data_IF_728377386674
#
_entry.id   IF_728377386674
#
_cell.length_a   1.000
_cell.length_b   1.000
_cell.length_c   1.000
_cell.angle_alpha   90.00
_cell.angle_beta   90.00
_cell.angle_gamma   90.00
#
_symmetry.space_group_name_H-M   'P 1'
#
loop_
_entity.id
_entity.type
_entity.pdbx_description
1 polymer ?
#
# COMPACT_ATOMS: atom_id res chain seq x y z
N UNK A 1 43.61 -11.87 -34.09
CA UNK A 1 42.90 -10.62 -34.51
C UNK A 1 42.91 -10.17 -33.47
N UNK A 2 43.96 -9.10 -32.98
CA UNK A 2 43.47 -7.96 -31.80
C UNK A 2 42.68 -6.79 -31.98
N UNK A 3 41.97 -6.36 -30.88
CA UNK A 3 41.96 -4.85 -30.75
C UNK A 3 40.93 -4.87 -29.46
N UNK A 4 41.24 -4.87 -28.35
CA UNK A 4 41.94 -2.83 -27.70
C UNK A 4 40.37 -2.93 -27.25
N UNK A 5 39.92 -2.75 -26.03
CA UNK A 5 39.35 -1.93 -24.97
C UNK A 5 39.77 -0.48 -24.62
N UNK A 6 40.27 0.59 -25.15
CA UNK A 6 40.81 1.81 -24.68
C UNK A 6 40.26 2.34 -23.46
N UNK A 7 40.77 2.20 -22.25
CA UNK A 7 40.70 2.94 -21.25
C UNK A 7 40.62 4.84 -21.60
N UNK A 8 39.54 5.58 -20.41
CA UNK A 8 40.18 7.26 -20.35
C UNK A 8 40.10 7.50 -19.01
N UNK A 9 40.49 8.07 -18.46
CA UNK A 9 40.83 8.65 -17.32
C UNK A 9 41.34 9.92 -17.48
N UNK A 10 40.82 11.22 -16.38
CA UNK A 10 41.50 11.94 -16.49
C UNK A 10 39.93 13.46 -17.49
N UNK A 11 40.30 14.50 -16.34
CA UNK A 11 40.91 14.97 -15.45
C UNK A 11 40.11 16.31 -14.94
N UNK A 12 39.74 17.20 -13.62
CA UNK A 12 39.45 18.50 -13.27
C UNK A 12 39.18 19.34 -13.25
N UNK A 13 38.91 20.28 -13.04
CA UNK A 13 40.16 21.13 -12.08
C UNK A 13 39.43 22.06 -11.16
N UNK A 14 39.97 22.00 -9.95
CA UNK A 14 40.26 22.20 -8.75
C UNK A 14 40.50 24.05 -9.30
N UNK A 15 39.38 24.89 -8.34
CA UNK A 15 38.99 26.03 -7.46
C UNK A 15 39.08 26.61 -6.47
N UNK A 16 39.53 27.24 -5.92
CA UNK A 16 39.71 27.61 -4.73
C UNK A 16 39.74 28.88 -3.92
N UNK A 17 38.62 28.90 -3.06
CA UNK A 17 38.65 30.11 -1.93
C UNK A 17 38.71 30.95 -1.83
N UNK A 18 38.44 32.38 -0.89
CA UNK A 18 38.07 32.40 0.36
C UNK A 18 37.09 33.50 1.33
N UNK A 19 36.00 33.38 1.89
CA UNK A 19 36.83 34.72 2.82
C UNK A 19 35.38 35.77 2.83
N UNK A 20 34.33 35.87 3.85
CA UNK A 20 34.05 36.72 4.38
C UNK A 20 32.96 36.44 5.83
N UNK A 21 33.64 36.28 7.17
CA UNK A 21 33.49 37.74 8.26
C UNK A 21 32.38 37.64 8.74
N UNK A 22 31.99 37.17 9.85
CA UNK A 22 31.74 37.81 10.87
C UNK A 22 30.94 39.28 10.73
N UNK A 23 29.23 39.29 11.54
CA UNK A 23 28.91 39.73 12.66
C UNK A 23 27.89 39.47 13.51
N UNK A 24 28.49 39.74 14.77
CA UNK A 24 27.58 39.17 15.70
C UNK A 24 27.44 40.77 16.16
N UNK A 25 25.77 41.33 16.76
CA UNK A 25 25.59 42.01 17.66
C UNK A 25 24.32 42.07 18.26
N UNK A 26 24.04 41.41 19.23
CA UNK A 26 23.38 42.28 20.31
C UNK A 26 22.28 43.50 19.85
N UNK A 27 21.52 43.86 20.30
CA UNK A 27 20.70 43.56 22.16
C UNK A 27 19.17 43.28 21.86
N UNK A 28 18.25 43.03 22.78
CA UNK A 28 17.72 43.50 24.06
C UNK A 28 17.27 45.02 24.19
N UNK A 29 16.07 45.20 24.22
CA UNK A 29 15.50 46.13 24.82
C UNK A 29 14.34 45.94 24.64
N UNK A 30 13.19 45.69 25.62
CA UNK A 30 11.81 46.68 26.41
C UNK A 30 10.73 47.56 25.42
N UNK A 31 9.48 47.59 25.60
CA UNK A 31 8.73 47.50 27.03
C UNK A 31 7.38 47.90 26.94
N UNK A 32 6.74 47.74 27.66
CA UNK A 32 5.43 48.34 27.89
C UNK A 32 4.23 48.78 26.78
N UNK A 33 3.73 48.54 26.52
CA UNK A 33 2.28 49.12 27.91
C UNK A 33 0.82 48.69 27.66
N UNK A 34 -0.21 48.76 28.60
CA UNK A 34 -1.00 48.85 29.01
C UNK A 34 -2.69 47.80 28.79
N UNK A 35 -3.25 47.38 29.43
CA UNK A 35 -4.07 47.81 30.59
C UNK A 35 -5.32 48.00 29.75
N UNK A 36 -6.46 47.90 30.19
CA UNK A 36 -7.86 48.14 30.16
C UNK A 36 -8.64 46.92 29.95
N UNK A 37 -10.02 46.23 30.49
CA UNK A 37 -10.36 47.30 31.74
C UNK A 37 -11.85 46.42 32.23
N UNK A 38 -11.69 45.36 33.51
CA UNK A 38 -12.74 44.65 33.86
C UNK A 38 -13.70 45.55 34.58
N UNK A 39 -14.68 45.38 34.07
CA UNK A 39 -16.27 46.24 34.70
C UNK A 39 -17.47 45.68 35.10
N UNK A 40 -17.67 45.51 36.64
CA UNK A 40 -18.21 44.95 37.13
C UNK A 40 -19.77 44.92 36.77
N UNK A 41 -20.81 44.71 37.30
CA UNK A 41 -22.06 44.17 37.95
C UNK A 41 -22.90 46.11 37.72
N UNK A 42 -24.36 45.61 37.40
CA UNK A 42 -25.47 46.25 37.77
C UNK A 42 -27.08 45.55 36.88
N UNK A 43 -27.42 45.01 38.32
CA UNK A 43 -28.34 44.50 38.34
C UNK A 43 -29.31 45.79 39.26
N UNK A 44 -30.11 45.98 38.05
CA UNK A 44 -31.43 46.73 38.46
C UNK A 44 -32.56 46.67 38.31
N UNK A 45 -33.52 46.08 39.31
CA UNK A 45 -34.65 45.93 39.16
C UNK A 45 -35.59 47.22 39.37
N UNK A 46 -37.11 47.44 38.08
CA UNK A 46 -37.65 48.46 38.57
C UNK A 46 -39.32 48.09 37.86
N UNK A 47 -40.00 47.83 38.12
CA UNK A 47 -41.19 47.46 38.22
C UNK A 47 -42.20 48.85 37.29
N UNK A 48 -42.72 48.45 36.46
CA UNK A 48 -44.07 49.70 35.98
C UNK A 48 -44.81 49.03 35.54
N UNK A 49 -46.34 48.87 35.74
CA UNK A 49 -47.46 48.49 35.16
C UNK A 49 -47.79 49.56 34.53
N UNK A 50 -48.03 49.51 33.14
CA UNK A 50 -49.11 49.84 32.37
C UNK A 50 -49.82 48.90 31.41
N UNK A 51 -51.35 48.21 31.49
CA UNK A 51 -52.16 48.72 31.01
C UNK A 51 -52.75 49.55 29.88
N UNK A 52 -52.37 48.36 28.85
CA UNK A 52 -53.31 48.29 27.68
C UNK A 52 -54.06 47.23 26.95
N UNK A 53 -55.40 47.64 26.34
CA UNK A 53 -56.11 46.73 26.45
C UNK A 53 -55.84 45.86 24.90
N UNK A 54 -56.07 44.45 25.63
CA UNK A 54 -56.18 43.19 24.58
C UNK A 54 -56.70 43.77 22.96
N UNK A 55 -55.93 43.46 22.03
CA UNK A 55 -56.60 43.06 20.56
C UNK A 55 -57.11 41.86 20.28
N UNK A 56 -58.08 42.00 19.70
CA UNK A 56 -59.16 41.06 19.57
C UNK A 56 -58.01 39.93 18.65
N UNK A 57 -57.99 38.13 19.45
CA UNK A 57 -57.52 37.10 18.93
C UNK A 57 -58.16 36.93 17.11
N UNK A 58 -57.87 37.49 16.48
CA UNK A 58 -57.60 37.21 15.05
C UNK A 58 -56.91 35.45 15.19
N UNK A 59 -57.70 34.32 14.74
CA UNK A 59 -57.19 33.08 14.69
C UNK A 59 -56.42 33.47 13.40
N UNK A 60 -55.22 34.18 12.95
CA UNK A 60 -54.28 33.42 12.05
C UNK A 60 -53.77 31.88 11.69
N UNK A 61 -54.68 31.16 11.25
CA UNK A 61 -54.43 29.70 10.93
C UNK A 61 -52.71 30.48 10.22
N UNK A 62 -51.88 30.05 11.04
CA UNK A 62 -50.54 29.97 10.99
C UNK A 62 -50.22 28.87 10.14
N UNK A 63 -50.59 28.77 8.41
CA UNK A 63 -50.50 27.86 7.40
C UNK A 63 -48.23 27.92 7.69
N UNK A 64 -48.25 26.64 8.13
CA UNK A 64 -47.19 25.96 8.50
C UNK A 64 -46.90 25.80 7.06
N UNK A 65 -46.19 26.27 6.65
CA UNK A 65 -45.29 25.97 5.02
C UNK A 65 -44.84 24.82 5.24
N UNK A 66 -44.73 23.68 4.48
CA UNK A 66 -44.44 22.06 4.57
C UNK A 66 -43.27 22.60 4.68
N UNK A 67 -42.19 22.00 5.91
CA UNK A 67 -41.28 22.06 5.91
C UNK A 67 -40.41 21.01 4.95
N UNK A 68 -40.09 21.61 4.27
CA UNK A 68 -39.38 20.70 2.97
C UNK A 68 -38.00 20.17 3.16
N UNK A 69 -38.29 18.42 3.67
CA UNK A 69 -37.01 17.80 4.13
C UNK A 69 -36.00 18.26 3.25
N UNK A 70 -34.98 18.48 3.73
CA UNK A 70 -33.24 18.61 3.45
C UNK A 70 -32.78 17.21 2.41
N UNK A 71 -32.20 18.53 1.35
CA UNK A 71 -31.48 17.24 0.39
C UNK A 71 -30.77 16.88 0.87
N UNK A 72 -30.04 15.54 0.81
CA UNK A 72 -28.59 15.02 1.70
C UNK A 72 -28.41 13.90 0.44
N UNK A 73 -27.21 14.51 0.16
CA UNK A 73 -26.13 13.38 -0.78
C UNK A 73 -24.97 13.60 0.06
N UNK A 74 -24.56 12.57 -1.25
CA UNK A 74 -23.53 11.64 -0.11
C UNK A 74 -21.74 11.48 -1.15
N UNK A 75 -20.91 11.95 -1.02
CA UNK A 75 -19.60 11.46 -1.78
C UNK A 75 -19.14 10.52 -1.21
N UNK A 76 -18.09 9.68 -2.00
CA UNK A 76 -17.47 8.57 -0.99
C UNK A 76 -16.53 8.37 -1.62
N UNK A 77 -15.30 9.11 -0.70
CA UNK A 77 -13.72 8.72 -1.12
C UNK A 77 -13.18 7.87 -0.66
N UNK A 78 -13.05 7.13 -1.71
CA UNK A 78 -11.88 5.74 -1.49
C UNK A 78 -10.74 5.35 -2.03
N UNK A 79 -9.60 5.12 -1.06
CA UNK A 79 -8.56 5.03 -1.37
C UNK A 79 -8.03 3.76 -0.76
N UNK A 80 -7.42 2.96 -2.26
CA UNK A 80 -6.89 1.92 -2.48
C UNK A 80 -5.64 1.87 -2.35
N UNK A 81 -4.62 1.82 -1.30
CA UNK A 81 -3.38 1.14 -1.37
C UNK A 81 -3.16 -0.09 -2.09
N UNK A 82 -2.83 -0.72 -2.90
CA UNK A 82 -2.43 -1.70 -3.22
C UNK A 82 -0.85 -1.85 -3.50
N UNK A 83 -0.42 -1.82 -2.02
CA UNK A 83 1.02 -1.64 -1.88
C UNK A 83 1.73 -2.95 -2.12
N UNK A 84 3.37 -3.09 -2.14
CA UNK A 84 4.39 -4.35 -2.43
C UNK A 84 3.85 -5.46 -1.90
N UNK A 85 3.82 -5.27 -0.84
CA UNK A 85 3.35 -6.30 0.38
C UNK A 85 2.21 -6.65 1.05
N UNK A 86 1.60 -5.64 1.16
CA UNK A 86 0.53 -5.52 1.88
C UNK A 86 -0.51 -4.51 1.45
N UNK A 87 -2.39 -4.94 1.31
CA UNK A 87 -2.67 -4.03 0.60
C UNK A 87 -3.49 -3.14 2.23
N UNK A 88 -3.95 -2.00 1.90
CA UNK A 88 -4.52 -0.86 3.36
C UNK A 88 -5.83 -0.40 1.61
N UNK A 89 -6.69 -0.03 2.89
CA UNK A 89 -7.75 0.81 2.08
C UNK A 89 -8.26 1.66 3.12
N UNK A 90 -8.82 2.88 2.79
CA UNK A 90 -9.91 3.76 3.67
C UNK A 90 -10.50 4.24 2.98
N UNK A 91 -11.41 5.13 3.65
CA UNK A 91 -12.61 5.87 3.33
C UNK A 91 -13.04 7.08 4.02
N UNK A 92 -13.75 8.22 3.62
CA UNK A 92 -14.27 8.58 4.47
C UNK A 92 -15.78 9.20 3.31
N UNK A 93 -16.91 9.79 4.10
CA UNK A 93 -17.96 10.06 3.60
C UNK A 93 -18.18 11.87 3.71
N UNK A 94 -18.58 12.46 2.42
CA UNK A 94 -18.55 13.64 2.94
C UNK A 94 -20.00 13.87 2.53
N UNK A 95 -20.75 14.58 3.45
CA UNK A 95 -22.10 14.47 2.97
C UNK A 95 -22.77 16.26 2.69
N UNK A 96 -23.71 15.96 1.27
CA UNK A 96 -24.20 17.48 1.32
C UNK A 96 -25.41 17.93 1.56
N UNK A 97 -25.86 18.63 2.63
CA UNK A 97 -26.71 18.57 3.04
C UNK A 97 -27.99 20.51 2.02
N UNK A 98 -28.30 20.24 1.66
CA UNK A 98 -29.32 21.40 0.65
C UNK A 98 -28.40 22.39 -0.11
N UNK A 99 -26.81 21.05 -0.39
CA UNK A 99 -25.95 21.98 -1.60
C UNK A 99 -24.83 22.65 -0.37
N UNK A 100 -24.85 22.42 0.79
CA UNK A 100 -23.75 22.72 1.62
C UNK A 100 -22.86 21.22 1.65
N UNK A 101 -21.36 21.41 1.46
CA UNK A 101 -20.76 20.40 1.85
C UNK A 101 -20.31 20.15 3.25
N UNK A 102 -20.63 19.17 4.13
CA UNK A 102 -20.37 19.34 5.59
C UNK A 102 -19.12 18.76 5.73
N UNK A 103 -18.15 19.52 6.32
CA UNK A 103 -16.67 19.73 6.33
C UNK A 103 -16.62 17.78 6.99
N UNK A 104 -15.31 17.06 6.17
CA UNK A 104 -14.50 15.67 6.47
C UNK A 104 -13.69 16.46 8.13
N UNK A 105 -13.83 15.49 9.37
CA UNK A 105 -12.64 15.45 9.59
C UNK A 105 -12.13 14.46 9.86
N UNK A 106 -10.59 14.28 10.34
CA UNK A 106 -10.03 13.06 10.30
C UNK A 106 -10.47 11.86 10.94
N UNK A 107 -10.91 12.11 11.29
CA UNK A 107 -11.69 11.09 12.30
C UNK A 107 -12.75 10.36 11.52
N UNK A 108 -13.41 11.33 10.72
CA UNK A 108 -14.29 10.32 9.59
C UNK A 108 -13.51 9.54 8.32
N UNK A 109 -12.18 9.67 8.46
CA UNK A 109 -11.44 8.17 7.94
C UNK A 109 -11.50 7.43 8.65
N UNK A 110 -12.32 6.32 7.92
CA UNK A 110 -12.38 5.11 8.40
C UNK A 110 -11.59 4.02 7.90
N UNK A 111 -10.56 3.55 8.16
CA UNK A 111 -9.63 2.01 7.49
C UNK A 111 -10.53 1.16 7.39
N UNK A 112 -10.46 0.54 6.20
CA UNK A 112 -11.08 -0.86 5.96
C UNK A 112 -10.41 -2.16 7.15
N UNK A 113 -11.18 -2.92 7.51
CA UNK A 113 -10.86 -4.45 8.06
C UNK A 113 -11.30 -4.83 7.55
N UNK A 114 -10.08 -6.22 6.79
CA UNK A 114 -10.24 -7.20 6.43
C UNK A 114 -10.09 -8.75 7.11
N UNK A 115 -9.29 -9.65 7.83
CA UNK A 115 -9.90 -10.89 8.13
C UNK A 115 -10.05 -10.22 9.17
N UNK A 116 -10.70 -10.91 10.55
CA UNK A 116 -10.15 -10.81 11.92
C UNK A 116 -10.22 -9.50 12.59
N UNK A 117 -10.12 -7.91 12.12
CA UNK A 117 -10.40 -6.61 12.22
C UNK A 117 -8.92 -6.38 12.41
N UNK A 118 -8.15 -7.24 11.07
CA UNK A 118 -6.78 -6.39 10.32
C UNK A 118 -7.06 -5.41 9.44
N UNK A 119 -6.31 -4.90 9.97
CA UNK A 119 -5.84 -2.93 8.87
C UNK A 119 -5.61 -3.02 7.47
N UNK A 120 -4.82 -4.40 7.21
CA UNK A 120 -4.09 -4.74 5.77
C UNK A 120 -3.82 -6.17 5.65
N UNK A 121 -3.87 -6.60 4.70
CA UNK A 121 -3.84 -8.02 3.79
C UNK A 121 -2.98 -8.15 3.13
N UNK A 122 -2.05 -9.40 3.14
CA UNK A 122 -1.14 -9.51 1.95
C UNK A 122 -1.39 -9.18 0.83
N UNK A 123 -0.29 -8.52 -0.10
CA UNK A 123 -0.56 -7.88 -1.57
C UNK A 123 -0.08 -9.65 -2.40
N UNK A 124 -1.33 -10.23 -2.67
CA UNK A 124 -1.20 -11.54 -3.40
C UNK A 124 -2.28 -12.58 -3.87
N UNK A 125 -1.96 -13.63 -4.70
CA UNK A 125 -2.89 -14.01 -5.31
C UNK A 125 -2.56 -15.08 -5.57
N UNK A 126 -3.04 -16.78 -5.56
CA UNK A 126 -2.91 -17.91 -5.76
C UNK A 126 -4.03 -18.73 -6.91
N UNK A 127 -3.96 -19.57 -7.33
CA UNK A 127 -5.09 -20.54 -7.84
C UNK A 127 -5.43 -21.74 -7.01
N UNK A 128 -6.69 -22.07 -6.44
CA UNK A 128 -6.94 -23.21 -6.01
C UNK A 128 -7.93 -23.97 -7.24
N UNK A 129 -7.39 -25.12 -7.36
CA UNK A 129 -8.06 -26.40 -8.22
C UNK A 129 -9.16 -26.97 -7.33
N UNK A 130 -10.38 -27.50 -7.58
CA UNK A 130 -10.98 -28.32 -7.04
C UNK A 130 -11.69 -29.20 -7.94
N UNK A 131 -11.87 -30.01 -7.28
CA UNK A 131 -12.86 -31.22 -8.47
C UNK A 131 -14.50 -30.82 -7.76
N UNK A 132 -15.38 -30.43 -9.13
CA UNK A 132 -16.34 -30.68 -8.54
C UNK A 132 -16.88 -32.02 -8.27
N UNK A 133 -17.87 -32.29 -7.63
CA UNK A 133 -17.98 -33.97 -7.10
C UNK A 133 -19.39 -34.22 -8.09
N UNK A 134 -19.82 -33.22 -8.64
CA UNK A 134 -21.47 -33.59 -9.27
C UNK A 134 -20.82 -33.38 -10.72
N UNK A 135 -20.13 -32.65 -10.91
CA UNK A 135 -19.10 -32.65 -12.71
C UNK A 135 -18.06 -33.57 -13.16
N UNK A 136 -17.33 -33.71 -12.10
CA UNK A 136 -15.72 -34.29 -12.19
C UNK A 136 -15.38 -33.31 -12.36
N UNK A 137 -15.50 -32.28 -12.91
CA UNK A 137 -14.94 -30.62 -13.89
C UNK A 137 -13.85 -30.37 -12.66
N UNK A 138 -12.43 -29.91 -13.23
CA UNK A 138 -11.63 -29.05 -12.38
C UNK A 138 -12.10 -27.82 -12.46
N UNK A 139 -13.04 -27.04 -11.06
CA UNK A 139 -12.54 -26.17 -11.33
C UNK A 139 -11.54 -25.03 -11.06
N UNK A 140 -11.43 -24.12 -10.99
CA UNK A 140 -9.92 -23.10 -10.65
C UNK A 140 -10.85 -21.79 -10.04
N UNK A 141 -10.83 -21.66 -8.61
CA UNK A 141 -10.67 -20.62 -7.86
C UNK A 141 -9.47 -19.73 -7.63
N UNK A 142 -9.76 -18.32 -8.22
CA UNK A 142 -8.64 -17.13 -7.65
C UNK A 142 -9.09 -16.95 -6.24
N UNK A 143 -7.20 -17.28 -5.31
CA UNK A 143 -7.82 -16.37 -4.43
C UNK A 143 -6.57 -15.33 -3.91
N UNK A 144 -7.10 -14.50 -3.10
CA UNK A 144 -6.40 -13.46 -2.57
C UNK A 144 -6.53 -12.86 -0.93
N UNK A 145 -5.30 -12.33 -0.96
CA UNK A 145 -4.96 -11.49 0.59
C UNK A 145 -5.14 -12.95 1.47
N UNK A 146 -5.42 -12.45 2.56
CA UNK A 146 -6.10 -13.70 3.33
C UNK A 146 -6.21 -14.93 3.38
N UNK A 147 -7.02 -15.11 2.30
CA UNK A 147 -7.78 -16.48 1.33
C UNK A 147 -6.75 -17.58 0.97
N UNK A 148 -5.21 -16.91 0.75
CA UNK A 148 -3.94 -17.44 0.20
C UNK A 148 -3.68 -17.94 1.27
N UNK A 149 -3.19 -17.28 2.29
CA UNK A 149 -2.68 -17.70 3.51
C UNK A 149 -3.93 -18.63 4.44
N UNK A 150 -4.79 -18.32 4.44
CA UNK A 150 -6.16 -19.88 4.59
C UNK A 150 -6.09 -21.04 4.40
N UNK A 151 -5.66 -21.03 2.47
CA UNK A 151 -5.42 -21.93 2.10
C UNK A 151 -3.72 -22.64 2.21
N UNK A 152 -3.19 -22.00 2.18
CA UNK A 152 -1.79 -22.20 2.67
C UNK A 152 -1.71 -23.23 3.83
N UNK A 153 -2.12 -23.07 4.80
CA UNK A 153 -2.17 -23.26 6.05
C UNK A 153 -2.81 -24.82 6.22
N UNK A 154 -4.12 -24.79 5.23
CA UNK A 154 -4.54 -25.71 4.77
C UNK A 154 -4.20 -26.79 3.95
N UNK A 155 -3.13 -26.60 3.39
CA UNK A 155 -2.41 -27.66 2.76
C UNK A 155 -3.10 -27.54 1.28
N UNK A 156 -4.11 -26.62 1.09
CA UNK A 156 -4.87 -26.67 -0.47
C UNK A 156 -3.85 -26.21 -1.14
N UNK A 157 -2.96 -25.54 -1.20
CA UNK A 157 -2.08 -24.92 -1.98
C UNK A 157 -0.55 -24.87 -1.88
N UNK A 158 0.79 -24.93 -2.61
CA UNK A 158 1.79 -24.92 -2.44
C UNK A 158 2.09 -23.36 -2.28
N UNK A 159 3.16 -22.99 -1.48
CA UNK A 159 4.00 -21.93 -1.81
C UNK A 159 4.03 -21.26 -3.10
N UNK A 160 4.86 -22.62 -3.89
CA UNK A 160 5.27 -21.97 -5.48
C UNK A 160 3.86 -21.86 -6.42
N UNK A 161 2.60 -21.98 -5.95
CA UNK A 161 1.58 -21.28 -6.53
C UNK A 161 1.57 -19.80 -6.14
N UNK A 162 1.86 -19.54 -5.25
CA UNK A 162 1.65 -18.21 -4.77
C UNK A 162 2.14 -17.01 -5.36
N UNK A 163 1.42 -15.88 -6.38
CA UNK A 163 2.02 -15.03 -7.02
C UNK A 163 2.43 -13.72 -5.76
N UNK A 164 3.08 -12.75 -5.63
CA UNK A 164 3.68 -11.89 -4.30
C UNK A 164 4.32 -11.00 -5.46
N UNK A 165 3.88 -9.52 -4.81
CA UNK A 165 4.80 -8.36 -5.15
C UNK A 165 4.44 -7.70 -7.00
N UNK A 166 3.29 -8.10 -7.23
CA UNK A 166 2.44 -7.89 -8.34
C UNK A 166 2.54 -6.10 -8.73
N UNK A 167 2.53 -5.09 -7.58
CA UNK A 167 2.80 -3.93 -8.24
C UNK A 167 5.08 -3.85 -8.45
N UNK A 168 5.59 -3.47 -8.06
CA UNK A 168 7.15 -3.98 -8.68
C UNK A 168 6.59 -4.37 -10.46
N UNK A 169 6.22 -5.52 -10.32
CA UNK A 169 5.98 -6.38 -11.67
C UNK A 169 5.14 -5.12 -12.59
N UNK A 170 4.62 -4.26 -12.22
CA UNK A 170 4.07 -3.20 -13.04
C UNK A 170 4.66 -2.47 -13.53
N UNK A 171 6.11 -1.90 -12.50
CA UNK A 171 6.27 -0.29 -12.68
C UNK A 171 8.20 -1.11 -13.21
N UNK A 172 8.20 -2.23 -12.84
CA UNK A 172 9.94 -2.77 -13.20
C UNK A 172 10.34 -3.49 -13.89
N UNK A 173 9.05 -4.70 -13.87
CA UNK A 173 8.87 -5.77 -15.06
C UNK A 173 10.21 -6.65 -14.91
N UNK A 174 10.77 -7.01 -15.33
CA UNK A 174 12.13 -7.76 -15.34
C UNK A 174 12.93 -7.28 -14.42
N UNK A 175 13.01 -6.63 -13.40
CA UNK A 175 14.23 -6.25 -12.39
C UNK A 175 13.11 -7.02 -11.22
N UNK A 176 11.98 -6.76 -11.19
CA UNK A 176 11.26 -7.76 -10.27
C UNK A 176 11.23 -9.49 -10.35
N UNK A 177 11.31 -9.34 -11.27
CA UNK A 177 11.47 -10.92 -11.62
C UNK A 177 13.13 -11.83 -11.51
N UNK A 178 13.90 -10.73 -12.12
CA UNK A 178 15.16 -11.10 -11.39
C UNK A 178 15.23 -10.83 -9.93
N UNK A 179 15.31 -10.65 -8.92
CA UNK A 179 15.27 -10.59 -7.30
C UNK A 179 15.00 -12.24 -6.95
N UNK A 180 14.00 -12.57 -7.62
CA UNK A 180 13.55 -14.11 -6.89
C UNK A 180 14.21 -15.21 -7.80
N UNK A 181 15.19 -15.26 -7.41
CA UNK A 181 14.95 -17.17 -8.48
C UNK A 181 14.12 -18.62 -8.35
N UNK A 182 12.52 -17.82 -8.51
CA UNK A 182 11.24 -18.47 -7.86
C UNK A 182 11.13 -19.35 -9.72
N UNK A 183 11.87 -20.56 -9.79
CA UNK A 183 11.27 -21.51 -10.23
C UNK A 183 10.20 -21.13 -12.39
N UNK A 184 11.10 -22.17 -12.58
CA UNK A 184 9.65 -22.02 -13.86
C UNK A 184 8.67 -22.80 -14.12
N UNK A 185 8.24 -22.55 -12.72
CA UNK A 185 6.11 -22.42 -12.39
C UNK A 185 6.03 -21.58 -12.87
N UNK A 186 6.36 -20.43 -12.47
CA UNK A 186 5.31 -19.42 -13.02
C UNK A 186 5.69 -19.11 -14.29
N UNK A 187 6.29 -19.28 -15.25
CA UNK A 187 6.40 -19.53 -16.56
C UNK A 187 5.21 -20.78 -16.99
N UNK A 188 4.75 -21.71 -16.61
CA UNK A 188 4.40 -22.73 -16.89
C UNK A 188 2.91 -22.43 -16.39
N UNK A 189 2.68 -22.02 -15.14
CA UNK A 189 1.33 -21.67 -14.50
C UNK A 189 0.99 -20.79 -15.29
N UNK A 190 1.60 -19.09 -15.54
CA UNK A 190 1.13 -18.06 -16.49
C UNK A 190 0.99 -19.05 -17.96
N UNK A 191 1.19 -20.05 -18.19
CA UNK A 191 0.43 -20.25 -19.81
C UNK A 191 -0.73 -21.10 -19.53
N UNK A 192 -1.16 -21.67 -18.33
CA UNK A 192 -2.42 -22.84 -18.37
C UNK A 192 -3.60 -21.97 -18.38
N UNK A 193 -4.36 -21.28 -17.81
CA UNK A 193 -5.46 -20.47 -17.30
C UNK A 193 -5.93 -19.31 -17.83
N UNK A 194 -4.89 -18.11 -17.80
CA UNK A 194 -5.50 -16.76 -17.36
C UNK A 194 -5.90 -16.43 -18.93
N UNK A 195 -6.74 -17.32 -19.92
CA UNK A 195 -6.64 -17.21 -21.60
C UNK A 195 -7.95 -16.37 -21.87
N UNK A 196 -9.45 -16.24 -20.99
CA UNK A 196 -10.49 -15.47 -21.87
C UNK A 196 -10.38 -14.02 -21.85
N UNK A 197 -9.87 -13.27 -20.46
CA UNK A 197 -9.66 -11.88 -20.44
C UNK A 197 -8.12 -11.23 -21.25
N UNK A 198 -7.74 -11.97 -21.75
CA UNK A 198 -5.92 -11.53 -22.38
C UNK A 198 -6.56 -10.10 -23.79
N UNK A 199 -7.93 -10.69 -24.27
CA UNK A 199 -8.38 -9.84 -25.58
C UNK A 199 -9.21 -8.32 -24.87
N UNK A 200 -9.15 -8.40 -23.95
CA UNK A 200 -9.99 -7.56 -22.69
C UNK A 200 -8.84 -6.67 -22.34
N UNK A 201 -7.62 -7.17 -21.96
CA UNK A 201 -6.50 -6.26 -20.99
C UNK A 201 -5.70 -6.15 -22.36
N UNK A 202 -5.69 -6.43 -23.51
CA UNK A 202 -4.56 -5.75 -24.52
C UNK A 202 -5.59 -4.89 -25.17
N UNK A 203 -7.10 -4.51 -25.40
CA UNK A 203 -8.00 -3.44 -25.89
C UNK A 203 -7.69 -2.84 -24.94
N UNK A 204 -7.65 -2.39 -23.42
CA UNK A 204 -7.52 -1.55 -22.43
C UNK A 204 -6.14 -0.82 -22.46
N UNK A 205 -5.24 -1.94 -22.91
CA UNK A 205 -3.86 -1.56 -22.99
C UNK A 205 -3.64 -0.17 -24.34
N UNK A 206 -3.99 -0.99 -25.41
CA UNK A 206 -3.88 0.05 -26.46
C UNK A 206 -5.08 0.95 -26.30
N UNK A 207 -6.34 1.44 -25.84
CA UNK A 207 -6.91 2.36 -25.10
C UNK A 207 -6.21 3.52 -24.34
N UNK A 208 -5.64 2.85 -23.09
CA UNK A 208 -4.75 3.95 -22.47
C UNK A 208 -3.48 4.28 -23.62
N UNK A 209 -2.80 3.93 -24.73
CA UNK A 209 -2.20 4.36 -25.79
C UNK A 209 -0.67 3.63 -25.30
N UNK A 210 -0.83 2.07 -24.73
CA UNK A 210 0.66 1.29 -24.49
C UNK A 210 0.36 -0.12 -25.55
N UNK A 211 0.23 0.23 -26.78
CA UNK A 211 -0.13 -1.16 -28.01
C UNK A 211 0.86 -1.66 -28.38
N UNK A 212 1.82 -1.46 -27.84
CA UNK A 212 3.17 -2.47 -28.19
C UNK A 212 3.66 -3.42 -26.87
N UNK A 213 2.35 -3.50 -25.77
CA UNK A 213 2.90 -4.21 -24.57
C UNK A 213 2.93 -5.78 -24.84
N UNK A 214 4.33 -6.22 -24.35
CA UNK A 214 4.51 -7.69 -25.04
C UNK A 214 3.02 -8.18 -23.71
N UNK A 215 3.17 -9.81 -24.39
CA UNK A 215 2.50 -10.44 -23.55
C UNK A 215 2.46 -10.53 -22.07
N UNK A 216 3.93 -10.66 -21.18
CA UNK A 216 4.06 -10.83 -20.21
C UNK A 216 3.93 -9.23 -19.26
N UNK A 217 3.86 -7.84 -20.24
CA UNK A 217 3.08 -7.11 -19.51
C UNK A 217 1.59 -7.10 -19.33
N UNK A 218 0.68 -7.78 -20.44
CA UNK A 218 -0.55 -8.20 -20.44
C UNK A 218 -0.71 -9.04 -19.00
N UNK A 219 -0.21 -9.89 -18.60
CA UNK A 219 -0.60 -10.77 -17.35
C UNK A 219 -0.17 -10.30 -16.02
N UNK A 220 0.67 -9.43 -16.19
CA UNK A 220 1.25 -8.62 -15.34
C UNK A 220 -0.25 -7.46 -14.55
N UNK A 221 -0.46 -6.84 -15.77
CA UNK A 221 -1.91 -5.31 -15.72
C UNK A 221 -2.84 -6.65 -14.97
N UNK A 222 -3.32 -7.83 -15.89
CA UNK A 222 -4.26 -8.42 -15.70
C UNK A 222 -4.37 -9.20 -14.33
N UNK A 223 -3.20 -9.43 -13.89
CA UNK A 223 -3.31 -9.79 -12.23
C UNK A 223 -3.39 -9.27 -11.25
N UNK A 224 -2.83 -7.68 -11.20
CA UNK A 224 -2.87 -6.49 -10.61
C UNK A 224 -4.20 -6.10 -11.03
N UNK A 225 -4.97 -5.93 -12.21
CA UNK A 225 -6.39 -5.49 -12.03
C UNK A 225 -7.50 -6.93 -10.93
N UNK A 226 -7.16 -7.85 -11.54
CA UNK A 226 -8.29 -9.01 -10.68
C UNK A 226 -8.24 -8.87 -9.14
N UNK A 227 -6.31 -8.61 -8.41
CA UNK A 227 -6.58 -7.97 -7.14
C UNK A 227 -6.75 -7.07 -6.84
N UNK A 228 -6.86 -5.50 -7.29
CA UNK A 228 -7.80 -4.82 -7.51
C UNK A 228 -9.18 -4.67 -7.44
N UNK A 229 -10.19 -5.67 -8.18
CA UNK A 229 -11.24 -6.38 -8.33
C UNK A 229 -11.78 -6.51 -6.91
N UNK A 230 -11.21 -7.65 -6.38
CA UNK A 230 -10.97 -8.17 -5.37
C UNK A 230 -10.98 -7.31 -3.88
N UNK A 231 -10.15 -6.63 -4.29
CA UNK A 231 -10.18 -5.25 -3.49
C UNK A 231 -11.30 -3.83 -3.01
N UNK A 232 -11.48 -4.10 -4.41
CA UNK A 232 -12.67 -2.72 -4.93
C UNK A 232 -13.74 -3.66 -4.16
N UNK A 233 -14.38 -4.88 -4.86
CA UNK A 233 -15.38 -5.14 -4.09
C UNK A 233 -15.63 -5.62 -2.23
N UNK A 234 -14.44 -6.34 -1.38
CA UNK A 234 -14.17 -5.71 -0.44
C UNK A 234 -14.78 -4.39 -0.08
N UNK A 235 -14.18 -3.18 -0.23
CA UNK A 235 -14.10 -1.84 0.26
C UNK A 235 -15.89 -1.67 0.36
N UNK A 236 -15.90 -2.01 -0.90
CA UNK A 236 -18.03 -1.40 -1.43
C UNK A 236 -18.53 -1.82 -0.32
N UNK A 237 -18.23 -3.86 -0.57
CA UNK A 237 -19.11 -4.26 0.66
C UNK A 237 -19.11 -3.39 2.32
N UNK A 238 -17.79 -3.46 2.34
CA UNK A 238 -17.04 -2.96 4.21
C UNK A 238 -17.97 -1.68 4.28
N UNK A 239 -18.02 -0.61 3.28
CA UNK A 239 -18.66 0.40 3.29
C UNK A 239 -20.58 0.42 3.54
N UNK A 240 -20.63 -0.62 2.54
CA UNK A 240 -22.27 -0.41 2.72
C UNK A 240 -22.47 -0.66 3.76
N UNK A 241 -21.73 -2.26 4.48
CA UNK A 241 -22.27 -2.74 5.77
C UNK A 241 -22.24 -1.94 6.91
N UNK A 242 -21.03 -0.90 7.03
CA UNK A 242 -21.02 0.12 8.35
C UNK A 242 -21.71 1.34 7.86
N UNK A 243 -22.22 1.78 6.45
CA UNK A 243 -22.45 3.10 6.23
C UNK A 243 -24.53 2.84 5.39
N UNK A 244 -25.08 2.12 6.41
CA UNK A 244 -26.40 1.76 6.11
C UNK A 244 -27.50 3.14 5.08
N UNK A 245 -26.80 4.35 5.75
CA UNK A 245 -27.78 4.79 5.19
C UNK A 245 -27.20 5.71 3.43
N UNK A 246 -26.50 4.82 3.21
CA UNK A 246 -26.15 4.88 1.49
C UNK A 246 -26.92 3.80 0.74
N UNK A 247 -27.90 3.13 1.03
CA UNK A 247 -28.79 2.36 0.45
C UNK A 247 -28.01 1.50 -0.59
N UNK A 248 -26.55 0.64 -0.58
CA UNK A 248 -26.07 0.25 -1.72
C UNK A 248 -26.58 -1.04 -1.71
N UNK A 249 -26.49 -1.56 -3.13
CA UNK A 249 -26.70 -2.90 -3.54
C UNK A 249 -25.90 -4.37 -3.29
N UNK A 250 -25.83 -5.27 -3.04
CA UNK A 250 -24.77 -6.23 -2.70
C UNK A 250 -24.36 -6.56 -3.80
N UNK A 251 -22.84 -6.49 -3.81
CA UNK A 251 -21.90 -6.82 -4.44
C UNK A 251 -20.95 -8.22 -4.97
N UNK A 252 -21.98 -9.08 -5.01
CA UNK A 252 -21.95 -10.40 -5.52
C UNK A 252 -21.40 -11.01 -6.56
N UNK A 253 -21.51 -9.96 -7.94
CA UNK A 253 -20.91 -9.74 -9.23
C UNK A 253 -20.09 -9.23 -9.62
N UNK A 254 -18.89 -9.22 -10.72
CA UNK A 254 -18.31 -8.05 -10.81
C UNK A 254 -19.24 -7.18 -11.85
N UNK A 255 -19.90 -7.74 -12.57
CA UNK A 255 -20.75 -6.63 -13.22
C UNK A 255 -21.83 -5.74 -12.48
N UNK A 256 -21.48 -6.35 -11.48
CA UNK A 256 -23.11 -5.33 -10.84
C UNK A 256 -22.03 -4.09 -10.16
N UNK A 257 -20.21 -4.36 -9.97
CA UNK A 257 -19.58 -3.32 -9.60
C UNK A 257 -19.39 -1.92 -10.47
N UNK A 258 -19.32 -2.71 -11.75
CA UNK A 258 -18.93 -1.71 -13.12
C UNK A 258 -20.16 -1.02 -13.38
N UNK A 259 -21.17 -1.95 -13.23
CA UNK A 259 -22.65 -0.54 -13.37
C UNK A 259 -22.88 0.30 -12.38
N UNK A 260 -22.44 -0.10 -11.01
CA UNK A 260 -22.84 0.59 -10.07
C UNK A 260 -22.30 1.97 -9.90
N UNK A 261 -20.86 1.61 -10.16
CA UNK A 261 -19.76 2.44 -9.88
C UNK A 261 -20.32 3.73 -11.20
N UNK A 262 -20.66 3.32 -12.54
CA UNK A 262 -21.20 4.24 -13.09
C UNK A 262 -21.79 4.49 -13.10
N UNK A 263 -23.29 4.54 -12.29
CA UNK A 263 -24.62 5.15 -11.89
C UNK A 263 -24.11 5.95 -10.34
N UNK A 264 -23.15 6.03 -10.32
CA UNK A 264 -22.61 6.79 -9.01
C UNK A 264 -20.69 7.47 -9.34
N UNK A 265 -21.17 8.20 -9.56
CA UNK A 265 -20.07 9.50 -10.23
C UNK A 265 -19.80 10.10 -9.39
N UNK A 266 -20.45 10.23 -7.96
CA UNK A 266 -20.36 10.56 -6.29
C UNK A 266 -18.87 9.79 -5.70
N UNK A 267 -18.75 8.57 -6.50
CA UNK A 267 -17.89 8.08 -5.69
C UNK A 267 -16.41 8.02 -6.13
N UNK A 268 -15.53 8.39 -5.65
CA UNK A 268 -14.04 9.15 -6.18
C UNK A 268 -12.98 7.81 -5.13
N UNK A 269 -12.40 7.34 -6.41
CA UNK A 269 -11.40 5.82 -5.58
C UNK A 269 -10.38 6.72 -6.52
N UNK A 270 -9.15 6.72 -4.93
CA UNK A 270 -7.91 7.26 -5.20
C UNK A 270 -6.94 5.84 -5.55
N UNK A 271 -5.69 5.61 -6.19
CA UNK A 271 -4.80 4.50 -5.93
C UNK A 271 -3.31 5.69 -6.08
N UNK A 272 -3.02 4.82 -5.19
CA UNK A 272 -1.23 5.46 -4.46
C UNK A 272 -0.47 4.33 -5.04
N UNK A 273 0.58 5.37 -5.65
CA UNK A 273 1.49 5.14 -6.49
C UNK A 273 3.05 5.60 -6.12
N UNK A 274 3.86 4.81 -6.86
CA UNK A 274 4.94 4.91 -5.66
C UNK A 274 5.44 6.20 -6.40
N UNK A 275 6.78 6.95 -5.93
CA UNK A 275 6.78 8.14 -5.58
C UNK A 275 7.67 8.67 -7.50
N UNK A 276 8.21 7.29 -8.39
CA UNK A 276 8.95 7.48 -9.35
C UNK A 276 7.95 6.62 -10.09
N UNK A 277 6.88 7.45 -10.99
CA UNK A 277 6.11 6.77 -11.81
C UNK A 277 6.27 7.46 -13.47
N UNK A 278 6.53 6.75 -14.31
CA UNK A 278 6.31 7.14 -15.67
C UNK A 278 4.82 7.21 -15.84
N UNK A 279 5.05 7.86 -17.56
CA UNK A 279 3.78 7.84 -18.17
C UNK A 279 3.21 5.96 -18.64
N UNK A 280 4.25 5.73 -18.90
CA UNK A 280 4.03 4.39 -18.90
C UNK A 280 3.54 3.78 -18.00
N UNK A 281 3.79 3.35 -16.68
CA UNK A 281 3.63 2.93 -15.51
C UNK A 281 2.01 3.24 -14.59
N UNK A 282 2.11 4.53 -15.42
CA UNK A 282 0.56 5.59 -15.02
C UNK A 282 -0.79 4.52 -15.54
N UNK A 283 -0.50 4.37 -16.92
CA UNK A 283 -1.15 3.65 -17.84
C UNK A 283 -1.17 2.48 -17.76
N UNK A 284 -0.20 1.51 -17.30
CA UNK A 284 -0.41 0.62 -16.64
C UNK A 284 -1.37 -0.05 -15.45
N UNK A 285 -1.44 1.52 -15.15
CA UNK A 285 -1.92 0.95 -13.34
C UNK A 285 -3.31 1.40 -13.73
N UNK A 286 -3.49 2.30 -14.59
CA UNK A 286 -5.14 2.70 -15.09
C UNK A 286 -5.75 1.54 -15.88
N UNK A 287 -4.78 1.08 -16.71
CA UNK A 287 -5.39 -0.52 -17.30
C UNK A 287 -5.92 -1.71 -16.36
N UNK A 288 -5.50 -1.80 -15.24
CA UNK A 288 -5.30 -2.58 -14.43
C UNK A 288 -6.61 -2.16 -13.62
N UNK A 289 -6.88 -0.53 -13.09
CA UNK A 289 -7.62 -0.05 -12.40
C UNK A 289 -9.17 -0.09 -13.62
N UNK A 290 -9.42 -0.20 -14.47
CA UNK A 290 -9.97 -0.04 -15.86
C UNK A 290 -10.54 -1.57 -15.53
N UNK A 291 -10.19 -2.88 -15.83
CA UNK A 291 -10.34 -4.33 -15.50
C UNK A 291 -10.95 -4.61 -14.50
N UNK A 292 -10.52 -3.44 -13.05
CA UNK A 292 -11.08 -3.86 -11.79
C UNK A 292 -12.37 -3.11 -12.12
N UNK A 293 -13.00 -2.24 -12.63
CA UNK A 293 -13.84 -1.43 -12.97
C UNK A 293 -14.02 -0.01 -12.72
N UNK A 294 -12.35 0.32 -12.54
CA UNK A 294 -12.35 1.59 -12.33
C UNK A 294 -12.24 2.52 -13.31
N UNK A 295 -12.89 3.55 -13.78
CA UNK A 295 -12.85 3.60 -15.16
C UNK A 295 -11.84 5.30 -15.21
N UNK A 296 -12.13 5.47 -13.83
CA UNK A 296 -11.39 7.03 -13.36
C UNK A 296 -10.28 7.18 -12.23
N UNK A 297 -9.90 6.26 -11.87
CA UNK A 297 -9.02 6.28 -11.10
C UNK A 297 -7.87 7.78 -10.91
N UNK A 298 -8.37 8.51 -9.54
CA UNK A 298 -6.99 9.14 -9.16
C UNK A 298 -5.91 8.25 -8.72
N UNK A 299 -4.79 8.71 -9.78
CA UNK A 299 -3.86 8.34 -9.59
C UNK A 299 -3.20 9.51 -8.47
N UNK A 300 -2.45 9.41 -7.58
CA UNK A 300 -1.60 9.78 -6.40
C UNK A 300 -0.48 9.33 -6.03
N UNK A 301 0.40 9.75 -5.41
CA UNK A 301 1.80 9.53 -4.80
C UNK A 301 1.65 9.24 -3.80
N UNK A 302 2.36 7.83 -3.32
CA UNK A 302 2.42 7.34 -2.08
C UNK A 302 3.37 8.54 -1.08
N UNK A 303 4.00 8.96 -0.82
CA UNK A 303 4.92 10.40 -0.56
C UNK A 303 3.56 11.23 -0.26
N UNK A 304 3.46 12.04 -1.49
CA UNK A 304 2.60 12.89 -1.66
C UNK A 304 1.21 13.01 -0.96
N UNK A 305 0.81 11.55 -0.58
CA UNK A 305 -0.61 11.21 -0.06
C UNK A 305 -0.26 11.57 1.71
N UNK A 306 0.76 11.05 2.33
CA UNK A 306 1.64 10.85 3.43
C UNK A 306 1.83 12.48 4.05
N UNK A 307 2.45 13.38 3.07
CA UNK A 307 2.96 14.41 2.71
C UNK A 307 1.27 15.48 3.57
N UNK A 308 0.36 15.25 2.52
CA UNK A 308 -0.77 16.22 2.52
C UNK A 308 -1.52 15.82 3.97
N UNK A 309 -1.19 14.55 4.43
CA UNK A 309 -1.89 14.45 5.91
C UNK A 309 -1.34 15.54 6.82
N UNK A 310 0.23 15.61 6.55
CA UNK A 310 0.73 16.22 7.68
C UNK A 310 0.87 17.28 7.29
N UNK A 311 0.85 17.83 6.23
CA UNK A 311 0.49 18.79 6.19
C UNK A 311 -0.99 19.77 6.58
N UNK A 312 -2.01 19.51 6.30
CA UNK A 312 -3.13 19.16 6.75
C UNK A 312 -3.31 19.34 8.79
N UNK A 313 -2.67 18.34 9.59
CA UNK A 313 -2.32 18.33 10.76
C UNK A 313 -1.63 19.81 10.79
N UNK A 314 -0.47 20.18 10.34
CA UNK A 314 0.06 21.47 10.33
C UNK A 314 -1.21 22.75 10.45
N UNK A 315 -1.14 22.63 8.92
CA UNK A 315 -2.50 23.82 8.83
C UNK A 315 -3.82 23.83 9.97
N UNK A 316 -4.47 22.70 10.41
CA UNK A 316 -5.12 22.80 11.98
C UNK A 316 -4.68 23.48 12.79
N UNK A 317 -3.28 23.21 13.14
CA UNK A 317 -2.98 23.65 13.88
C UNK A 317 -2.25 25.44 14.08
N UNK A 318 -2.91 26.12 12.74
CA UNK A 318 -2.11 27.59 12.25
C UNK A 318 -0.53 27.61 12.09
N UNK A 319 0.04 26.63 12.12
CA UNK A 319 1.26 26.27 11.73
C UNK A 319 2.15 26.74 10.17
N UNK A 320 2.48 27.81 9.71
CA UNK A 320 3.09 28.19 8.46
C UNK A 320 3.48 26.84 7.62
N UNK A 321 3.04 26.80 6.80
CA UNK A 321 3.19 25.65 5.31
C UNK A 321 3.46 25.98 4.66
N UNK A 322 3.83 27.33 3.72
CA UNK A 322 3.84 27.95 2.73
C UNK A 322 5.62 28.37 2.70
N UNK A 323 6.46 27.85 1.99
CA UNK A 323 7.36 28.44 2.07
C UNK A 323 8.83 27.17 2.61
N UNK A 324 8.05 26.36 2.83
CA UNK A 324 9.12 25.32 3.79
C UNK A 324 8.68 23.79 2.53
N UNK A 325 10.52 23.33 3.11
CA UNK A 325 10.58 22.38 2.60
C UNK A 325 10.27 21.22 3.32
N UNK A 326 9.65 20.32 2.39
CA UNK A 326 9.50 18.62 3.31
C UNK A 326 10.04 17.48 2.32
N UNK A 327 11.30 16.75 3.07
CA UNK A 327 11.41 15.57 2.85
C UNK A 327 10.59 14.45 3.33
N UNK A 328 10.10 13.66 2.46
CA UNK A 328 9.09 12.53 2.66
C UNK A 328 10.50 11.31 2.44
N UNK A 329 10.52 10.40 3.32
CA UNK A 329 11.07 9.28 3.15
C UNK A 329 10.09 8.07 3.41
N UNK A 330 9.48 7.59 2.62
CA UNK A 330 8.25 6.41 2.74
C UNK A 330 9.34 5.49 2.56
N UNK A 331 9.35 4.29 4.02
CA UNK A 331 10.20 3.18 3.36
C UNK A 331 9.23 2.12 4.23
N UNK A 332 8.42 1.23 3.16
CA UNK A 332 7.60 0.57 3.50
C UNK A 332 8.33 -1.04 3.60
N UNK A 333 7.31 -2.10 3.31
CA UNK A 333 7.93 -3.36 3.45
C UNK A 333 8.75 -4.04 2.39
N UNK A 334 8.18 -3.34 0.89
CA UNK A 334 8.38 -3.86 -0.25
C UNK A 334 9.37 -2.75 -1.33
N UNK A 335 9.28 -1.60 -0.76
CA UNK A 335 9.86 -0.20 -1.45
C UNK A 335 9.99 0.60 -0.41
N UNK A 336 11.38 1.73 -0.97
CA UNK A 336 11.20 3.01 -0.56
C UNK A 336 10.99 4.08 -1.23
N UNK A 337 10.63 5.18 -0.97
CA UNK A 337 9.94 6.03 -1.88
C UNK A 337 10.49 7.67 -1.52
N UNK A 338 10.96 8.30 -1.74
CA UNK A 338 11.98 9.53 -2.08
C UNK A 338 11.23 10.76 -2.36
N UNK A 339 10.38 11.77 -2.04
CA UNK A 339 9.93 13.07 -2.64
C UNK A 339 10.67 14.26 -1.80
N UNK A 340 11.22 15.14 -1.90
CA UNK A 340 11.64 15.98 -1.91
C UNK A 340 10.83 17.69 -2.96
N UNK A 341 10.08 18.09 -1.89
CA UNK A 341 9.25 18.96 -2.14
C UNK A 341 9.03 20.52 -1.67
N UNK A 342 8.73 21.84 -2.26
CA UNK A 342 8.61 23.31 -1.18
C UNK A 342 6.93 23.12 -1.82
N UNK A 343 6.67 23.58 -0.66
CA UNK A 343 5.00 24.39 -0.73
C UNK A 343 5.32 25.56 -1.17
N UNK A 344 4.74 25.92 -2.55
CA UNK A 344 5.14 27.08 -2.99
C UNK A 344 4.15 28.53 -2.00
N UNK A 345 2.52 28.13 -2.43
CA UNK A 345 1.55 28.95 -2.00
C UNK A 345 0.65 27.90 -1.67
N UNK A 346 -1.05 28.55 -0.88
CA UNK A 346 -2.04 28.68 -0.59
C UNK A 346 -2.94 29.14 -1.68
N UNK A 347 -3.39 28.66 -2.87
CA UNK A 347 -4.47 29.09 -4.13
C UNK A 347 -5.56 28.88 -3.12
N UNK A 348 -6.06 29.90 -2.60
CA UNK A 348 -7.41 30.37 -2.56
C UNK A 348 -8.14 31.17 -3.40
N UNK A 349 -8.54 30.21 -4.41
CA UNK A 349 -9.30 30.63 -5.68
C UNK A 349 -9.83 29.60 -6.37
N UNK A 350 -10.31 28.50 -5.87
CA UNK A 350 -11.72 27.51 -7.41
C UNK A 350 -12.78 28.26 -7.37
N UNK A 351 -13.43 28.09 -7.94
CA UNK A 351 -15.02 28.50 -8.49
C UNK A 351 -15.98 27.92 -7.17
N UNK A 352 -15.24 26.81 -6.20
CA UNK A 352 -16.12 26.25 -5.22
C UNK A 352 -15.47 26.43 -3.90
N UNK A 353 -14.96 28.13 -3.67
CA UNK A 353 -14.17 28.04 -2.65
C UNK A 353 -12.96 27.30 -2.19
N UNK A 354 -12.91 26.02 -3.04
CA UNK A 354 -11.82 25.30 -2.37
C UNK A 354 -10.19 25.76 -2.26
N UNK A 355 -9.67 25.62 -1.73
CA UNK A 355 -7.88 26.04 -1.09
C UNK A 355 -7.22 25.10 -1.39
N UNK A 356 -6.35 25.46 -2.50
CA UNK A 356 -4.99 24.25 -3.50
C UNK A 356 -4.13 24.54 -2.90
N UNK A 357 -3.47 23.20 -2.55
CA UNK A 357 -2.14 23.64 -2.08
C UNK A 357 -1.35 23.48 -3.18
N UNK A 358 0.11 24.09 -3.86
CA UNK A 358 0.49 24.06 -4.53
C UNK A 358 1.77 23.26 -3.94
N UNK A 359 2.36 22.17 -4.70
CA UNK A 359 3.55 21.72 -4.09
C UNK A 359 4.47 21.80 -5.32
N UNK A 360 5.64 22.45 -5.29
CA UNK A 360 7.12 21.60 -6.34
C UNK A 360 7.64 20.79 -6.25
N UNK A 361 8.02 19.87 -6.54
CA UNK A 361 9.24 19.07 -6.23
C UNK A 361 10.66 19.61 -7.05
N UNK A 362 11.37 19.13 -5.58
CA UNK A 362 13.01 20.43 -5.63
C UNK A 362 13.95 19.19 -6.56
N UNK A 363 13.60 18.07 -6.40
CA UNK A 363 14.34 16.98 -6.83
C UNK A 363 13.70 15.93 -7.67
N UNK A 364 13.69 15.25 -8.81
CA UNK A 364 13.45 14.03 -9.26
C UNK A 364 12.66 12.79 -8.29
N UNK A 365 11.58 12.98 -8.16
CA UNK A 365 11.01 11.89 -7.09
C UNK A 365 11.87 10.32 -7.48
N UNK A 366 12.19 9.41 -6.72
CA UNK A 366 12.83 7.97 -6.69
C UNK A 366 12.10 7.08 -6.19
N UNK A 367 12.21 6.08 -6.15
CA UNK A 367 11.69 4.51 -5.59
C UNK A 367 12.76 3.52 -5.81
N UNK A 368 12.75 2.83 -4.81
CA UNK A 368 13.87 1.81 -4.87
C UNK A 368 12.73 0.14 -4.47
N UNK A 369 12.88 -0.46 -4.95
CA UNK A 369 12.24 -1.65 -4.81
C UNK A 369 13.52 -2.49 -3.23
N UNK A 370 13.73 -1.72 -2.21
CA UNK A 370 13.85 -2.64 -0.98
C UNK A 370 12.91 -2.06 -0.01
N UNK A 371 13.04 -2.75 1.38
CA UNK A 371 12.29 -2.48 2.12
C UNK A 371 12.23 -3.90 3.29
N UNK A 372 11.19 -3.50 4.34
CA UNK A 372 11.54 -4.23 5.43
C UNK A 372 11.66 -5.95 5.11
N UNK A 373 10.72 -6.37 4.14
CA UNK A 373 11.04 -7.92 3.35
C UNK A 373 12.26 -8.22 2.81
N UNK A 374 12.89 -7.54 2.11
CA UNK A 374 14.30 -7.52 1.87
C UNK A 374 15.45 -8.22 3.14
N UNK A 375 15.49 -7.11 4.39
CA UNK A 375 16.26 -7.04 5.01
C UNK A 375 15.48 -8.15 6.08
N UNK A 376 14.39 -8.65 6.16
CA UNK A 376 13.94 -10.18 6.86
C UNK A 376 14.23 -11.46 5.79
N UNK A 377 14.16 -11.48 4.74
CA UNK A 377 14.75 -12.57 4.08
C UNK A 377 16.52 -12.40 4.38
N UNK A 378 16.97 -11.04 4.35
CA UNK A 378 18.44 -11.58 4.20
C UNK A 378 18.85 -12.31 5.92
N UNK A 379 17.94 -11.68 6.95
CA UNK A 379 18.41 -12.14 8.00
C UNK A 379 18.02 -13.67 8.01
N UNK A 380 17.05 -13.77 7.73
CA UNK A 380 16.24 -15.48 8.03
C UNK A 380 17.58 -16.20 6.86
N UNK A 381 18.18 -15.89 5.96
CA UNK A 381 19.48 -16.65 5.30
C UNK A 381 20.55 -16.55 6.52
N UNK A 382 20.72 -15.57 6.50
CA UNK A 382 22.29 -15.47 7.78
C UNK A 382 21.93 -16.39 9.05
N UNK A 383 20.97 -16.66 9.66
CA UNK A 383 20.13 -17.49 10.65
C UNK A 383 20.01 -18.81 10.40
N UNK A 384 19.29 -19.10 8.76
CA UNK A 384 19.64 -20.56 8.45
C UNK A 384 21.01 -21.02 8.21
N UNK A 385 21.79 -20.14 7.52
CA UNK A 385 23.60 -20.58 8.00
C UNK A 385 23.88 -20.79 8.87
N UNK A 386 23.70 -20.13 9.91
CA UNK A 386 24.47 -20.45 11.19
C UNK A 386 23.78 -21.96 11.78
N UNK A 387 21.96 -21.30 12.36
CA UNK A 387 21.93 -23.29 12.25
C UNK A 387 22.20 -24.79 11.38
N UNK A 388 22.69 -24.39 9.97
CA UNK A 388 22.78 -25.17 9.33
C UNK A 388 24.86 -25.66 9.96
N UNK A 389 25.17 -24.61 10.11
CA UNK A 389 26.41 -24.63 10.52
C UNK A 389 26.33 -25.33 11.90
N UNK A 390 25.80 -24.99 12.80
CA UNK A 390 25.51 -25.25 14.51
C UNK A 390 25.01 -26.46 14.44
N UNK A 391 24.38 -27.12 13.69
CA UNK A 391 23.96 -28.76 13.56
C UNK A 391 24.78 -29.89 12.53
N UNK A 392 25.90 -28.83 11.58
CA UNK A 392 26.66 -30.01 11.21
C UNK A 392 28.04 -29.90 12.37
N UNK A 393 28.21 -29.01 13.12
CA UNK A 393 29.37 -29.57 14.08
C UNK A 393 29.15 -30.32 14.86
N UNK A 394 27.82 -30.38 15.40
CA UNK A 394 27.75 -31.82 16.67
C UNK A 394 27.29 -33.00 15.67
N UNK A 395 26.95 -33.09 14.36
CA UNK A 395 26.80 -34.19 13.60
C UNK A 395 28.36 -35.05 12.97
N UNK A 396 29.32 -34.02 12.82
CA UNK A 396 30.50 -34.28 12.14
C UNK A 396 31.52 -35.33 13.67
N UNK A 397 31.20 -34.16 14.88
CA UNK A 397 31.99 -34.53 16.08
C UNK A 397 31.22 -36.23 16.42
N UNK A 398 29.70 -36.43 15.90
CA UNK A 398 29.44 -37.62 16.71
C UNK A 398 29.46 -38.74 15.63
N UNK A 399 29.82 -38.66 14.54
CA UNK A 399 30.29 -39.45 13.69
C UNK A 399 31.83 -39.93 13.98
N UNK A 400 32.59 -38.80 13.94
CA UNK A 400 34.26 -38.72 14.84
C UNK A 400 34.46 -39.66 15.77
N UNK A 401 33.54 -39.62 16.82
CA UNK A 401 33.54 -40.55 18.23
C UNK A 401 32.71 -42.14 18.04
N UNK A 402 32.19 -42.06 16.89
CA UNK A 402 31.03 -43.37 16.86
C UNK A 402 32.44 -43.60 16.04
N UNK A 403 33.22 -43.42 14.94
CA UNK A 403 34.12 -44.06 14.02
C UNK A 403 35.33 -44.39 15.07
N UNK A 404 35.69 -43.79 16.05
CA UNK A 404 36.58 -44.07 16.97
C UNK A 404 36.45 -45.02 17.75
N UNK A 405 34.96 -44.60 18.54
CA UNK A 405 34.73 -45.86 19.08
C UNK A 405 34.36 -47.61 18.48
N UNK A 406 34.56 -47.61 17.13
CA UNK A 406 34.20 -48.24 16.69
C UNK A 406 35.93 -49.08 16.25
N UNK A 407 36.61 -48.20 15.43
CA UNK A 407 37.54 -48.69 15.50
C UNK A 407 38.64 -48.74 16.91
N UNK A 408 38.47 -48.28 18.01
CA UNK A 408 38.75 -48.83 19.88
C UNK A 408 38.21 -50.43 20.10
N UNK A 409 36.92 -50.33 19.71
CA UNK A 409 36.55 -52.05 19.89
C UNK A 409 37.35 -52.54 18.81
N UNK A 410 37.12 -52.51 17.66
CA UNK A 410 37.94 -53.51 16.61
C UNK A 410 38.85 -53.85 16.72
N UNK A 411 40.32 -52.86 17.25
CA UNK A 411 41.45 -53.00 17.53
C UNK A 411 41.41 -53.79 19.19
N UNK A 412 40.46 -53.42 19.86
CA UNK A 412 40.41 -54.20 21.33
C UNK A 412 40.19 -55.97 20.77
N UNK A 413 39.14 -56.15 19.90
CA UNK A 413 38.55 -57.43 20.00
C UNK A 413 40.10 -58.30 18.68
N UNK A 414 40.79 -57.71 17.58
CA UNK A 414 41.75 -58.06 17.40
C UNK A 414 43.02 -58.22 18.20
N UNK A 415 43.36 -57.59 19.18
CA UNK A 415 43.96 -57.78 20.26
C UNK A 415 43.94 -59.21 21.00
N UNK A 416 42.71 -59.31 21.30
CA UNK A 416 42.51 -60.92 21.92
C UNK A 416 41.74 -61.80 21.09
N UNK A 417 42.23 -61.77 19.57
CA UNK A 417 42.07 -62.81 18.48
C UNK A 417 43.22 -63.72 18.22
N UNK A 418 43.22 -64.90 18.46
CA UNK A 418 44.23 -65.89 18.82
C UNK A 418 44.10 -66.56 17.06
N UNK A 419 42.83 -66.63 16.54
CA UNK A 419 42.39 -67.26 15.71
C UNK A 419 43.01 -66.68 14.12
N UNK A 420 44.05 -66.97 13.08
CA UNK A 420 44.49 -66.43 12.46
C UNK A 420 44.07 -65.63 11.01
N UNK A 421 42.68 -67.07 10.54
CA UNK A 421 41.53 -66.16 9.77
C UNK A 421 40.67 -65.37 9.91
N UNK A 422 40.37 -65.24 11.25
CA UNK A 422 39.48 -64.26 11.87
C UNK A 422 40.31 -62.72 11.78
N UNK A 423 41.54 -63.18 11.97
CA UNK A 423 42.52 -61.76 12.71
C UNK A 423 42.95 -61.09 11.30
N UNK A 424 43.00 -61.86 10.47
CA UNK A 424 43.11 -61.03 8.99
C UNK A 424 41.78 -60.11 8.52
N UNK A 425 40.84 -61.08 8.94
CA UNK A 425 39.80 -60.21 8.02
C UNK A 425 39.60 -59.00 9.63
N UNK A 426 39.98 -59.08 10.17
CA UNK A 426 39.49 -57.79 11.38
C UNK A 426 40.69 -56.61 10.99
N UNK A 427 42.11 -57.11 10.89
CA UNK A 427 43.11 -56.30 10.16
C UNK A 427 42.84 -55.31 9.14
N UNK A 428 42.16 -56.18 8.19
CA UNK A 428 41.82 -55.32 6.58
C UNK A 428 40.59 -54.44 7.20
N UNK A 429 39.84 -54.41 8.58
CA UNK A 429 38.10 -53.85 9.00
C UNK A 429 39.19 -52.58 9.67
N UNK A 430 40.15 -52.52 9.73
CA UNK A 430 40.92 -51.61 10.83
C UNK A 430 42.32 -50.61 9.96
N UNK A 431 42.66 -51.18 8.83
CA UNK A 431 43.66 -50.29 7.82
C UNK A 431 42.55 -49.91 6.94
#
# INVERSE_FOLDING_TARGET
MNRRSQTRQASGPTGSDPGRKRQRENAAEESQNKKAKATKKGATQTSRRDGSPEPSQANTTKSFAPTRNPQVEYHVLLVIDGGTEDIKAAYAIVKTIDGVEQPVEPNDVKPIEWSEGELSTCSQMAHKQTVDASSGETVTTDLFGYQVDTAQAKGEIEEKNITRHMKPMLFEGHLAQEKKSGSAVDRIMGRLNLNPDLSRTTALLSAVGDQFAHHTVKLEVQRYGRLLQWVLRHCLQRIRNNQRELDWPDFDRIEDIENFLKDNPNITIGLPVPAKCTDQDNRRIVAAANLAGIEHPNLMSEPAAALMHELREKLKRNIPVVGKRYLVLDAGAGSADFLLVFVDDVEVEGHDGMTALTLRAELPPDTKWCGGAGVNAHAAKLLLKEMVTATRKPLKWLLKKVQSNRLAKLKRELSRCNDPARRRQLESLTG
#
